data_IF_112452773172
#
_entry.id   IF_112452773172
#
_cell.length_a   1.000
_cell.length_b   1.000
_cell.length_c   1.000
_cell.angle_alpha   90.00
_cell.angle_beta   90.00
_cell.angle_gamma   90.00
#
_symmetry.space_group_name_H-M   'P 1'
#
loop_
_entity.id
_entity.type
_entity.pdbx_description
1 polymer ?
#
# COMPACT_ATOMS: atom_id res chain seq x y z
N UNK A 1 25.19 -7.76 -7.36
CA UNK A 1 23.87 -7.06 -7.90
C UNK A 1 22.89 -7.80 -8.31
N UNK A 2 23.07 -8.36 -9.10
CA UNK A 2 21.63 -9.60 -9.17
C UNK A 2 21.60 -10.32 -8.34
N UNK A 3 22.21 -11.16 -7.53
CA UNK A 3 21.95 -11.88 -6.41
C UNK A 3 20.84 -10.68 -5.00
N UNK A 4 21.45 -9.87 -4.90
CA UNK A 4 20.85 -8.74 -3.76
C UNK A 4 19.47 -8.43 -4.33
N UNK A 5 19.18 -8.19 -5.84
CA UNK A 5 18.09 -8.03 -6.32
C UNK A 5 17.21 -9.43 -5.85
N UNK A 6 17.44 -10.45 -6.02
CA UNK A 6 16.61 -11.65 -5.95
C UNK A 6 16.54 -12.06 -4.44
N UNK A 7 17.02 -11.52 -3.67
CA UNK A 7 16.94 -11.69 -1.93
C UNK A 7 15.86 -10.81 -1.70
N UNK A 8 15.57 -9.36 -2.31
CA UNK A 8 14.35 -8.31 -1.79
C UNK A 8 13.65 -8.81 -2.61
N UNK A 9 13.73 -8.89 -4.05
CA UNK A 9 12.41 -9.93 -4.68
C UNK A 9 11.64 -10.91 -3.76
N UNK A 10 12.76 -12.14 -3.46
CA UNK A 10 11.95 -12.98 -2.99
C UNK A 10 11.37 -12.84 -1.10
N UNK A 11 12.26 -11.93 -0.39
CA UNK A 11 11.51 -11.19 0.54
C UNK A 11 10.22 -10.71 0.73
N UNK A 12 10.20 -10.17 -0.73
CA UNK A 12 8.80 -9.48 -0.75
C UNK A 12 7.72 -10.10 -1.56
N UNK A 13 8.11 -11.38 -2.12
CA UNK A 13 6.95 -12.41 -2.26
C UNK A 13 6.57 -13.47 -1.51
N UNK A 14 7.38 -13.75 -0.13
CA UNK A 14 7.03 -14.08 1.08
C UNK A 14 6.08 -13.03 1.79
N UNK A 15 6.74 -12.14 1.97
CA UNK A 15 5.51 -11.19 3.16
C UNK A 15 4.04 -10.59 2.13
N UNK A 16 4.01 -10.76 0.61
CA UNK A 16 2.74 -10.64 -0.56
C UNK A 16 2.52 -12.34 -0.17
N UNK A 17 2.75 -13.41 0.03
CA UNK A 17 2.28 -14.52 0.04
C UNK A 17 1.39 -14.96 1.45
N UNK A 18 2.32 -13.94 2.90
CA UNK A 18 1.35 -13.93 4.18
C UNK A 18 0.81 -13.30 4.32
N UNK A 19 0.33 -12.33 3.40
CA UNK A 19 -0.48 -11.72 3.26
C UNK A 19 -1.71 -11.92 2.82
N UNK A 20 -1.45 -12.64 1.84
CA UNK A 20 -2.72 -13.53 0.73
C UNK A 20 -3.24 -14.48 1.45
N UNK A 21 -2.48 -15.53 2.47
CA UNK A 21 -2.72 -16.22 3.05
C UNK A 21 -3.85 -15.57 4.00
N UNK A 22 -3.96 -14.62 4.46
CA UNK A 22 -4.78 -13.48 5.34
C UNK A 22 -4.15 -13.98 7.12
N UNK A 23 -2.59 -14.33 7.09
CA UNK A 23 -2.54 -14.79 8.84
C UNK A 23 -2.25 -12.81 9.07
N UNK A 24 -1.61 -12.28 8.13
CA UNK A 24 -1.29 -10.51 8.64
C UNK A 24 -2.24 -9.43 8.47
N UNK A 25 -3.27 -9.79 8.43
CA UNK A 25 -4.62 -8.94 7.74
C UNK A 25 -4.40 -7.54 8.47
N UNK A 26 -4.40 -7.49 9.92
CA UNK A 26 -4.45 -6.74 10.70
C UNK A 26 -3.32 -5.49 10.81
N UNK A 27 -2.04 -5.91 10.25
CA UNK A 27 -1.12 -5.11 9.41
C UNK A 27 -0.94 -5.27 8.18
N UNK A 28 -1.99 -5.48 7.66
CA UNK A 28 -1.77 -5.13 5.86
C UNK A 28 -1.34 -4.20 5.49
N UNK A 29 -1.57 -2.85 5.96
CA UNK A 29 -0.82 -1.55 4.95
C UNK A 29 0.74 -1.62 5.41
N UNK A 30 1.20 -1.96 6.72
CA UNK A 30 2.31 -2.02 6.56
C UNK A 30 3.82 -3.34 6.18
N UNK A 31 2.62 -4.24 5.87
CA UNK A 31 3.20 -5.40 4.78
C UNK A 31 3.30 -4.99 3.85
N UNK A 32 2.46 -4.35 3.43
CA UNK A 32 2.22 -4.11 1.83
C UNK A 32 3.18 -2.50 1.67
N UNK A 33 3.74 -1.93 2.44
CA UNK A 33 4.46 -0.48 2.05
C UNK A 33 5.93 -1.11 2.11
N UNK A 34 5.93 -2.27 3.15
CA UNK A 34 7.76 -2.88 2.99
C UNK A 34 7.61 -3.63 1.89
N UNK A 35 6.67 -4.59 1.40
CA UNK A 35 6.79 -5.25 -0.07
C UNK A 35 6.96 -4.22 -0.70
N UNK A 36 6.70 -2.93 -1.27
CA UNK A 36 6.46 -1.78 -1.87
C UNK A 36 8.13 -1.59 -2.25
N UNK A 37 8.78 -1.14 -1.07
CA UNK A 37 9.84 -0.44 -0.75
C UNK A 37 11.04 -1.39 -1.38
N UNK A 38 10.42 -2.89 -0.87
CA UNK A 38 11.59 -3.97 -1.24
C UNK A 38 11.40 -4.08 -3.16
N UNK A 39 10.23 -4.15 -3.80
CA UNK A 39 10.31 -4.27 -5.42
C UNK A 39 11.08 -3.03 -5.54
N UNK A 40 10.76 -1.94 -5.22
CA UNK A 40 11.14 -0.36 -5.98
C UNK A 40 12.74 -0.60 -5.51
N UNK A 41 13.49 -0.87 -4.40
CA UNK A 41 14.78 -1.51 -3.98
C UNK A 41 15.60 -2.60 -5.12
N UNK A 42 14.48 -3.40 -5.33
CA UNK A 42 14.71 -4.49 -6.52
C UNK A 42 15.37 -3.79 -7.90
N UNK A 43 14.02 -3.07 -8.00
CA UNK A 43 14.47 -2.51 -9.69
C UNK A 43 15.90 -1.66 -9.87
N UNK A 44 16.50 -1.15 -8.47
CA UNK A 44 17.75 -0.16 -9.10
C UNK A 44 18.62 -1.01 -9.54
N UNK A 45 19.37 -1.91 -8.41
CA UNK A 45 20.40 -3.15 -8.63
C UNK A 45 20.30 -3.83 -10.55
N UNK A 46 19.09 -4.17 -10.88
CA UNK A 46 18.71 -4.65 -12.05
C UNK A 46 18.87 -3.34 -12.86
N UNK A 47 18.40 -2.56 -12.53
CA UNK A 47 18.40 -1.28 -13.53
C UNK A 47 19.93 -1.16 -13.94
N UNK A 48 20.88 -1.21 -13.02
CA UNK A 48 22.07 -0.98 -13.00
C UNK A 48 23.09 -1.59 -13.43
N UNK A 49 22.55 -3.07 -13.67
CA UNK A 49 23.07 -4.41 -13.88
C UNK A 49 22.78 -4.06 -15.60
N UNK A 50 21.64 -3.97 -15.78
CA UNK A 50 20.91 -3.92 -17.66
C UNK A 50 21.44 -2.36 -17.82
N UNK A 51 21.87 -1.73 -17.22
CA UNK A 51 22.37 -0.26 -17.82
C UNK A 51 24.09 -0.36 -18.26
N UNK A 52 24.67 -0.66 -16.75
CA UNK A 52 26.48 -0.80 -17.60
C UNK A 52 26.29 -2.29 -17.71
N UNK A 53 25.69 -3.46 -18.44
CA UNK A 53 25.83 -4.60 -19.53
C UNK A 53 25.97 -4.12 -20.51
N UNK A 54 24.73 -3.33 -20.79
CA UNK A 54 24.11 -3.06 -22.21
C UNK A 54 25.13 -1.88 -22.68
N UNK A 55 25.78 -1.05 -21.95
CA UNK A 55 26.57 -0.14 -22.50
C UNK A 55 28.21 -0.33 -22.83
N UNK A 56 28.50 -1.34 -22.05
CA UNK A 56 29.64 -2.08 -21.96
C UNK A 56 29.78 -3.01 -22.57
N UNK A 57 28.92 -3.65 -23.10
CA UNK A 57 29.05 -5.24 -24.05
C UNK A 57 29.70 -5.20 -24.99
N UNK A 58 29.93 -4.02 -25.46
CA UNK A 58 31.25 -4.00 -27.09
C UNK A 58 32.67 -3.71 -26.42
N UNK A 59 32.68 -3.23 -25.35
CA UNK A 59 34.22 -2.40 -25.03
C UNK A 59 35.01 -3.44 -24.64
N UNK A 60 36.40 -3.89 -25.27
CA UNK A 60 36.88 -4.78 -25.34
C UNK A 60 37.84 -4.65 -24.14
N UNK A 61 37.75 -3.55 -23.17
CA UNK A 61 39.13 -2.94 -22.06
C UNK A 61 37.62 -3.56 -21.01
N UNK A 62 36.65 -3.93 -21.20
CA UNK A 62 35.85 -4.06 -20.17
C UNK A 62 36.27 -5.74 -19.52
N UNK A 63 35.94 -6.84 -20.01
CA UNK A 63 36.28 -8.22 -19.52
C UNK A 63 37.20 -8.90 -20.35
N UNK A 64 37.99 -9.34 -19.40
CA UNK A 64 39.01 -10.24 -19.43
C UNK A 64 39.01 -10.80 -20.84
N UNK A 65 37.55 -11.71 -21.36
CA UNK A 65 37.51 -12.08 -22.53
C UNK A 65 36.48 -11.48 -23.62
N UNK A 66 36.58 -10.82 -23.80
CA UNK A 66 35.45 -10.16 -24.58
C UNK A 66 34.77 -10.88 -25.96
N UNK A 67 35.94 -11.92 -26.25
CA UNK A 67 34.90 -12.74 -27.25
C UNK A 67 33.33 -13.43 -26.52
N UNK A 68 33.35 -14.09 -25.74
CA UNK A 68 32.38 -14.95 -24.86
C UNK A 68 31.02 -13.66 -24.50
N UNK A 69 31.52 -12.16 -24.72
CA UNK A 69 31.02 -11.20 -23.96
C UNK A 69 29.80 -10.79 -24.94
N UNK A 70 28.41 -11.43 -25.14
CA UNK A 70 27.76 -11.43 -25.81
C UNK A 70 26.42 -10.45 -25.56
N UNK A 71 25.07 -10.42 -25.96
CA UNK A 71 24.18 -9.91 -25.27
C UNK A 71 22.95 -12.03 -25.29
N UNK A 72 23.14 -12.40 -24.52
CA UNK A 72 22.53 -13.61 -24.15
C UNK A 72 21.11 -13.27 -24.35
N UNK A 73 20.04 -14.57 -24.21
CA UNK A 73 19.07 -14.70 -23.74
C UNK A 73 18.90 -14.46 -22.25
N UNK A 74 19.66 -14.29 -21.35
CA UNK A 74 19.76 -13.73 -20.20
C UNK A 74 19.78 -12.49 -19.60
N UNK A 75 20.12 -11.65 -20.65
CA UNK A 75 20.88 -9.89 -20.74
C UNK A 75 18.96 -9.77 -20.64
N UNK A 76 18.38 -10.27 -22.27
CA UNK A 76 16.77 -10.16 -22.41
C UNK A 76 15.79 -10.01 -21.10
N UNK A 77 16.28 -11.19 -20.98
CA UNK A 77 15.28 -11.37 -19.62
C UNK A 77 15.48 -10.78 -18.44
N UNK A 78 16.84 -10.15 -18.32
CA UNK A 78 17.08 -9.26 -16.95
C UNK A 78 16.79 -8.16 -17.31
N UNK A 79 16.39 -7.25 -18.55
CA UNK A 79 15.41 -6.31 -18.75
C UNK A 79 14.30 -6.31 -18.85
N UNK A 80 13.30 -7.66 -19.24
CA UNK A 80 12.14 -7.98 -18.80
C UNK A 80 11.51 -8.31 -17.21
N UNK A 81 12.94 -8.59 -16.43
CA UNK A 81 12.31 -8.49 -14.93
C UNK A 81 12.59 -7.29 -14.52
N UNK A 82 13.38 -6.47 -14.94
CA UNK A 82 13.32 -5.32 -14.45
C UNK A 82 12.16 -4.31 -14.71
N UNK A 83 11.63 -4.53 -15.81
CA UNK A 83 10.51 -3.84 -15.95
C UNK A 83 9.02 -4.31 -15.01
N UNK A 84 8.93 -5.94 -15.35
CA UNK A 84 8.35 -6.37 -13.99
C UNK A 84 8.07 -6.30 -13.00
N UNK A 85 9.01 -5.81 -12.56
CA UNK A 85 9.31 -6.00 -10.86
C UNK A 85 9.42 -4.12 -10.36
N UNK A 86 9.56 -2.96 -11.73
CA UNK A 86 9.01 -1.58 -11.49
C UNK A 86 7.31 -1.86 -11.66
N UNK A 87 6.81 -2.36 -12.49
CA UNK A 87 5.13 -2.21 -12.18
C UNK A 87 5.11 -2.64 -10.92
N UNK A 88 5.42 -4.45 -10.93
CA UNK A 88 4.77 -4.69 -9.54
C UNK A 88 5.11 -4.17 -7.93
N UNK A 89 6.12 -2.78 -8.18
CA UNK A 89 6.19 -2.02 -7.23
C UNK A 89 5.27 -0.37 -7.32
N UNK A 90 4.66 -0.41 -8.67
CA UNK A 90 3.83 0.93 -9.09
C UNK A 90 2.30 0.17 -8.18
N UNK A 91 2.23 -1.55 -8.54
CA UNK A 91 0.85 -1.79 -8.28
C UNK A 91 0.68 -2.10 -6.52
N UNK A 92 1.83 -2.22 -5.41
CA UNK A 92 2.16 -2.83 -4.37
C UNK A 92 1.82 -1.17 -3.79
N UNK A 93 2.11 0.24 -4.60
CA UNK A 93 1.85 1.41 -3.92
C UNK A 93 0.32 1.53 -4.23
N UNK A 94 -0.39 1.26 -4.99
CA UNK A 94 -1.67 1.38 -5.53
C UNK A 94 -2.85 0.47 -4.84
N UNK A 95 -2.23 -0.53 -4.82
CA UNK A 95 -3.00 -1.11 -3.21
C UNK A 95 -2.66 -1.38 -1.48
N UNK A 96 -1.61 -0.39 -1.62
CA UNK A 96 -1.39 0.40 -0.10
C UNK A 96 -2.44 1.44 -0.50
N UNK A 97 -2.29 2.56 -0.96
CA UNK A 97 -3.48 3.31 -0.90
C UNK A 97 -4.67 3.10 -1.02
N UNK A 98 -5.11 1.97 -1.72
CA UNK A 98 -6.28 2.18 -1.23
C UNK A 98 -6.68 1.20 0.23
N UNK A 99 -5.69 0.19 0.56
CA UNK A 99 -5.85 -0.16 1.68
C UNK A 99 -5.89 0.81 2.80
N UNK A 100 -5.22 1.89 2.81
CA UNK A 100 -5.00 3.59 3.74
C UNK A 100 -6.54 3.85 3.87
N UNK A 101 -6.97 4.19 2.03
CA UNK A 101 -8.39 4.70 1.96
C UNK A 101 -9.39 3.28 2.85
N UNK A 102 -9.63 2.24 2.29
CA UNK A 102 -10.20 1.68 3.42
C UNK A 102 -10.56 1.32 4.67
N UNK A 103 -9.43 1.64 4.94
CA UNK A 103 -9.06 1.42 7.12
C UNK A 103 -9.32 3.13 6.99
N UNK A 104 -9.30 4.63 6.68
CA UNK A 104 -9.98 5.75 6.85
C UNK A 104 -11.43 5.45 6.84
N UNK A 105 -11.92 5.02 5.99
CA UNK A 105 -13.54 4.81 5.90
C UNK A 105 -14.15 4.04 6.66
N UNK A 106 -13.50 2.93 7.38
CA UNK A 106 -13.83 2.01 8.10
C UNK A 106 -13.77 2.65 9.37
N UNK A 107 -12.38 4.33 9.84
CA UNK A 107 -12.53 4.33 11.06
C UNK A 107 -13.71 5.80 11.33
N UNK A 108 -13.64 6.37 10.32
CA UNK A 108 -14.57 7.33 10.28
C UNK A 108 -16.11 6.71 10.16
N UNK A 109 -16.86 5.64 9.94
CA UNK A 109 -17.38 5.36 10.17
C UNK A 109 -17.56 5.27 11.67
N UNK A 110 -16.68 4.08 12.36
CA UNK A 110 -16.81 3.86 13.82
C UNK A 110 -16.84 5.32 14.92
N UNK A 111 -16.40 6.23 14.22
CA UNK A 111 -16.54 8.04 14.95
C UNK A 111 -18.23 7.91 14.44
N UNK A 112 -18.70 8.31 13.74
CA UNK A 112 -19.76 8.96 13.21
C UNK A 112 -20.96 7.90 14.14
N UNK A 113 -20.30 6.46 14.49
CA UNK A 113 -21.60 6.05 15.24
C UNK A 113 -21.57 6.13 16.76
N UNK A 114 -20.59 6.98 17.40
CA UNK A 114 -20.48 6.63 18.79
C UNK A 114 -21.40 7.63 19.23
N UNK A 115 -22.49 7.23 20.03
CA UNK A 115 -23.27 8.86 20.40
C UNK A 115 -22.84 9.59 21.13
N UNK A 116 -22.68 10.70 20.63
CA UNK A 116 -22.55 12.10 21.15
C UNK A 116 -22.52 12.05 22.76
N UNK A 117 -21.46 12.22 23.98
CA UNK A 117 -21.62 11.65 25.02
C UNK A 117 -22.32 13.53 25.83
N UNK A 118 -23.60 13.33 26.23
CA UNK A 118 -24.12 14.72 26.18
C UNK A 118 -25.80 14.84 25.60
N UNK A 119 -26.13 14.15 24.64
CA UNK A 119 -27.71 13.86 24.20
C UNK A 119 -28.54 13.03 24.57
N UNK A 120 -27.99 11.62 25.99
CA UNK A 120 -29.21 11.41 26.49
C UNK A 120 -29.45 12.14 27.73
N UNK A 121 -29.32 13.09 28.15
CA UNK A 121 -30.09 14.10 29.18
C UNK A 121 -30.96 15.63 28.73
N UNK A 122 -32.32 15.32 29.17
CA UNK A 122 -33.04 16.92 28.55
C UNK A 122 -33.80 16.42 27.72
N UNK A 123 -34.39 15.86 27.60
CA UNK A 123 -36.17 15.78 27.19
C UNK A 123 -36.53 16.79 28.28
N UNK A 124 -36.67 17.63 28.27
CA UNK A 124 -37.30 18.95 29.01
C UNK A 124 -39.41 18.71 28.41
N UNK A 125 -40.29 18.38 29.36
CA UNK A 125 -41.63 18.18 28.30
C UNK A 125 -41.64 19.73 28.03
N UNK A 126 -41.67 20.32 27.05
CA UNK A 126 -42.34 21.25 26.70
C UNK A 126 -43.52 21.88 27.22
N UNK A 127 -43.26 22.88 27.56
CA UNK A 127 -44.21 23.62 28.76
C UNK A 127 -45.45 24.61 27.34
N UNK A 128 -46.40 23.47 26.88
CA UNK A 128 -46.76 23.65 25.64
C UNK A 128 -48.30 23.33 26.11
N UNK A 129 -48.80 23.34 27.55
CA UNK A 129 -50.14 23.44 28.13
C UNK A 129 -50.62 24.17 29.40
N UNK A 130 -50.44 24.53 29.59
CA UNK A 130 -50.83 26.21 30.32
C UNK A 130 -51.77 27.00 29.55
N UNK A 131 -53.26 26.22 29.72
CA UNK A 131 -54.39 26.46 29.81
C UNK A 131 -55.06 27.51 30.88
N UNK A 132 -55.12 29.38 30.31
CA UNK A 132 -55.67 29.81 31.30
C UNK A 132 -57.14 29.93 31.75
N UNK A 133 -57.45 29.25 32.96
CA UNK A 133 -58.68 28.91 33.82
C UNK A 133 -59.22 30.23 33.60
N UNK A 134 -60.79 30.51 32.71
CA UNK A 134 -61.27 31.30 32.88
C UNK A 134 -62.03 31.58 34.18
N UNK A 135 -62.25 32.78 34.74
CA UNK A 135 -62.96 32.72 36.08
C UNK A 135 -64.17 32.53 36.18
N UNK A 136 -64.83 32.03 37.06
CA UNK A 136 -66.50 31.89 37.23
C UNK A 136 -66.67 33.20 37.56
N UNK A 137 -68.54 32.94 36.84
CA UNK A 137 -69.25 34.52 37.30
C UNK A 137 -69.98 34.16 38.63
N UNK A 138 -69.74 35.38 39.64
CA UNK A 138 -71.22 35.06 40.27
C UNK A 138 -72.18 34.83 40.43
N UNK A 139 -73.46 33.80 41.17
CA UNK A 139 -74.20 33.34 41.18
C UNK A 139 -75.56 34.33 40.72
#
# INVERSE_FOLDING_TARGET
MMTLALMFAFTALVLVSILLMRFLLRFEIIVLMVAFILEAITSIPLFLSVAVFGGMCFERSWLQNPIYNHLSWAYALAVVAFFFHTVAAMMLLGETLKARERRRRANNLIYNMQPRPGTSGNTTPSLLGAEPKQPLPPE
#
